data_IF_533004037137
#
_entry.id   IF_533004037137
#
_cell.length_a   1.000
_cell.length_b   1.000
_cell.length_c   1.000
_cell.angle_alpha   90.00
_cell.angle_beta   90.00
_cell.angle_gamma   90.00
#
_symmetry.space_group_name_H-M   'P 1'
#
loop_
_entity.id
_entity.type
_entity.pdbx_description
1 polymer ?
#
# COMPACT_ATOMS: atom_id res chain seq x y z
N UNK A 1 3.66 -18.19 2.13
CA UNK A 1 2.05 -17.81 1.54
C UNK A 1 1.86 -16.81 2.26
N UNK A 2 1.87 -16.93 3.63
CA UNK A 2 1.04 -15.35 4.31
C UNK A 2 1.66 -14.18 4.10
N UNK A 3 3.30 -14.20 3.93
CA UNK A 3 4.04 -12.84 4.11
C UNK A 3 3.54 -12.00 3.02
N UNK A 4 3.45 -11.84 2.09
CA UNK A 4 3.01 -10.96 0.77
C UNK A 4 1.95 -10.40 1.17
N UNK A 5 1.00 -11.13 1.66
CA UNK A 5 -0.52 -10.15 1.50
C UNK A 5 -0.72 -9.31 3.05
N UNK A 6 0.26 -10.18 4.05
CA UNK A 6 0.26 -9.09 5.22
C UNK A 6 0.90 -8.33 5.12
N UNK A 7 2.32 -8.15 4.62
CA UNK A 7 2.80 -6.92 4.54
C UNK A 7 3.10 -6.43 3.69
N UNK A 8 1.76 -6.25 1.90
CA UNK A 8 1.25 -5.17 1.43
C UNK A 8 -0.16 -4.48 2.41
N UNK A 9 -0.87 -5.13 3.16
CA UNK A 9 -1.99 -4.89 4.15
C UNK A 9 -1.54 -3.87 4.93
N UNK A 10 0.16 -4.45 5.52
CA UNK A 10 0.69 -3.55 6.61
C UNK A 10 0.77 -2.22 6.00
N UNK A 11 0.45 -1.96 4.76
CA UNK A 11 1.00 -0.59 3.88
C UNK A 11 0.21 0.05 3.78
N UNK A 12 -0.78 -0.59 2.79
CA UNK A 12 -1.50 0.24 2.29
C UNK A 12 -3.44 0.29 3.01
N UNK A 13 -3.51 -0.63 3.80
CA UNK A 13 -4.75 -0.73 4.68
C UNK A 13 -4.83 1.02 5.06
N UNK A 14 -6.33 0.76 4.30
CA UNK A 14 -6.82 2.84 4.72
C UNK A 14 -6.01 3.76 4.09
N UNK A 15 -6.08 3.07 2.72
CA UNK A 15 -4.54 4.23 1.99
C UNK A 15 -3.27 5.14 2.53
N UNK A 16 -2.85 3.71 3.61
CA UNK A 16 -1.69 3.92 4.20
C UNK A 16 -1.89 5.10 5.56
N UNK A 17 -3.03 5.38 5.90
CA UNK A 17 -3.32 6.48 6.86
C UNK A 17 -3.92 5.54 8.14
N UNK A 18 -3.09 5.08 8.65
CA UNK A 18 -2.75 4.19 9.96
C UNK A 18 -1.60 4.89 10.24
N UNK A 19 -1.45 4.92 11.92
CA UNK A 19 -0.12 5.86 12.47
C UNK A 19 0.57 4.40 12.13
N UNK A 20 0.34 3.11 12.57
CA UNK A 20 0.83 1.92 12.45
C UNK A 20 1.18 1.16 10.96
N UNK A 21 1.23 2.45 10.14
CA UNK A 21 1.10 1.75 8.93
C UNK A 21 3.09 0.97 8.87
N UNK A 22 3.29 0.37 7.81
CA UNK A 22 4.59 -0.13 7.60
C UNK A 22 5.06 1.00 6.30
N UNK A 23 6.11 1.46 7.20
CA UNK A 23 6.37 2.67 5.71
C UNK A 23 7.60 2.00 5.31
N UNK A 24 8.11 0.87 5.63
CA UNK A 24 9.42 0.15 5.16
C UNK A 24 9.43 -1.32 5.32
N UNK A 25 9.54 -2.12 4.26
CA UNK A 25 9.83 -3.38 5.01
C UNK A 25 11.22 -3.72 4.34
N UNK A 26 11.74 -4.48 5.58
CA UNK A 26 13.18 -5.16 5.10
C UNK A 26 13.15 -6.55 4.51
N UNK A 27 14.09 -7.15 3.70
CA UNK A 27 13.61 -8.05 3.27
C UNK A 27 15.10 -9.13 3.07
N UNK A 28 15.62 -10.33 3.68
CA UNK A 28 16.80 -11.15 3.03
C UNK A 28 17.10 -11.11 1.90
N UNK A 29 18.12 -11.05 1.24
CA UNK A 29 18.67 -10.99 0.20
C UNK A 29 18.45 -11.79 -1.06
N UNK A 30 18.50 -13.16 -0.76
CA UNK A 30 18.12 -13.91 -1.65
C UNK A 30 16.72 -13.96 -2.02
N UNK A 31 15.85 -13.46 -1.44
CA UNK A 31 14.30 -14.09 -1.55
C UNK A 31 13.60 -12.03 -1.74
N UNK A 32 14.79 -11.19 -2.37
CA UNK A 32 14.20 -9.87 -2.09
C UNK A 32 13.23 -9.44 -3.37
N UNK A 33 13.95 -9.75 -4.60
CA UNK A 33 13.20 -9.44 -5.81
C UNK A 33 12.05 -10.35 -5.94
N UNK A 34 12.02 -11.56 -6.01
CA UNK A 34 10.52 -12.45 -5.84
C UNK A 34 9.25 -11.66 -4.51
N UNK A 35 10.15 -11.14 -4.04
CA UNK A 35 9.18 -10.62 -2.23
C UNK A 35 8.30 -9.36 -3.01
N UNK A 36 9.54 -8.48 -3.45
CA UNK A 36 8.83 -7.42 -4.18
C UNK A 36 7.97 -7.65 -5.03
N UNK A 37 8.39 -8.48 -6.35
CA UNK A 37 7.46 -8.72 -7.37
C UNK A 37 6.10 -8.94 -6.84
N UNK A 38 5.99 -9.91 -5.86
CA UNK A 38 4.53 -10.72 -5.51
C UNK A 38 3.83 -9.29 -4.88
N UNK A 39 4.41 -8.75 -3.82
CA UNK A 39 4.11 -7.80 -3.24
C UNK A 39 3.48 -6.54 -4.24
N UNK A 40 3.93 -5.93 -5.07
CA UNK A 40 3.95 -5.31 -6.54
C UNK A 40 2.38 -5.81 -7.13
N UNK A 41 2.67 -7.19 -7.03
CA UNK A 41 1.34 -8.37 -8.11
C UNK A 41 0.06 -7.90 -6.82
N UNK A 42 0.33 -7.88 -5.53
CA UNK A 42 -0.89 -8.36 -5.01
C UNK A 42 -1.38 -6.83 -4.35
N UNK A 43 -0.80 -6.03 -4.79
CA UNK A 43 -0.93 -4.44 -4.37
C UNK A 43 -1.94 -4.13 -5.82
N UNK A 44 -1.57 -4.72 -7.11
CA UNK A 44 -2.16 -4.03 -8.44
C UNK A 44 -3.48 -4.71 -7.88
N UNK A 45 -3.99 -5.54 -7.39
CA UNK A 45 -5.49 -6.30 -7.57
C UNK A 45 -6.51 -5.60 -6.63
N UNK A 46 -6.04 -4.85 -5.63
CA UNK A 46 -6.55 -4.29 -4.93
C UNK A 46 -7.59 -3.12 -5.16
N UNK A 47 -8.69 -3.19 -5.02
CA UNK A 47 -10.21 -2.69 -5.84
C UNK A 47 -9.58 -1.15 -4.65
N UNK A 48 -9.87 0.05 -5.62
CA UNK A 48 -9.63 1.20 -5.22
C UNK A 48 -10.78 1.80 -5.94
N UNK A 49 -11.32 2.75 -4.79
CA UNK A 49 -12.71 3.25 -5.01
C UNK A 49 -13.79 4.20 -3.59
N UNK A 50 -14.82 4.31 -3.88
CA UNK A 50 -15.74 4.73 -3.19
C UNK A 50 -15.61 4.29 -1.30
N UNK A 51 -15.54 4.52 -0.22
CA UNK A 51 -15.44 4.08 0.63
C UNK A 51 -16.80 3.27 1.47
N UNK A 52 -18.10 3.86 0.68
CA UNK A 52 -19.09 3.28 0.85
C UNK A 52 -19.79 1.99 0.28
N UNK A 53 -18.69 1.66 -0.71
CA UNK A 53 -18.98 0.43 -1.73
C UNK A 53 -18.55 -0.33 -0.78
N UNK A 54 -19.06 -1.50 -0.35
CA UNK A 54 -18.70 -2.73 0.10
C UNK A 54 -17.66 -3.47 -0.78
N UNK A 55 -17.53 -3.06 -1.84
CA UNK A 55 -16.35 -4.12 -3.05
C UNK A 55 -15.25 -3.09 -2.63
N UNK A 56 -15.00 -2.03 -2.29
CA UNK A 56 -13.46 -1.43 -2.28
C UNK A 56 -13.15 -2.06 -1.11
N UNK A 57 -11.65 -2.51 -1.20
CA UNK A 57 -10.35 -2.37 -0.37
C UNK A 57 -9.95 -1.64 0.26
N UNK A 58 -9.71 -0.37 -0.81
CA UNK A 58 -8.83 0.94 -0.34
C UNK A 58 -9.77 2.03 -0.98
N UNK A 59 -9.86 3.28 0.18
CA UNK A 59 -10.51 3.71 0.12
C UNK A 59 -10.10 5.45 -0.82
N UNK A 60 -10.40 6.42 -0.35
CA UNK A 60 -9.47 7.59 -0.77
C UNK A 60 -8.54 8.51 0.31
N UNK A 61 -7.73 8.73 0.08
CA UNK A 61 -7.44 10.14 1.06
C UNK A 61 -8.17 10.77 1.40
N UNK A 62 -7.79 11.43 2.68
CA UNK A 62 -8.48 12.68 3.43
C UNK A 62 -8.92 13.75 2.96
N UNK A 63 -7.93 14.33 2.31
CA UNK A 63 -8.23 15.18 1.88
C UNK A 63 -7.11 15.69 0.38
N UNK A 64 -7.42 17.04 -0.56
CA UNK A 64 -6.66 17.21 -1.55
C UNK A 64 -4.94 17.55 -1.37
N UNK A 65 -5.20 18.45 0.49
CA UNK A 65 -3.74 18.38 0.79
C UNK A 65 -3.27 17.33 0.87
N UNK A 66 -3.27 16.35 1.60
CA UNK A 66 -2.85 15.21 1.46
C UNK A 66 -2.49 13.98 0.42
N UNK A 67 -3.53 14.55 -0.81
CA UNK A 67 -2.70 14.00 -1.84
C UNK A 67 -1.74 14.68 -2.59
N UNK A 68 -1.65 16.03 -2.14
CA UNK A 68 -0.24 16.83 -2.69
C UNK A 68 1.04 16.50 -2.34
N UNK A 69 0.64 16.11 -0.99
CA UNK A 69 1.93 15.93 0.16
C UNK A 69 2.26 14.43 -0.58
N UNK A 70 1.64 13.54 -0.31
CA UNK A 70 1.87 12.22 -1.14
C UNK A 70 2.25 11.72 -2.19
N UNK A 71 1.88 12.46 -3.45
CA UNK A 71 1.92 12.35 -5.05
C UNK A 71 3.54 13.22 -4.80
N UNK A 72 3.83 14.26 -4.05
CA UNK A 72 5.11 15.24 -4.10
C UNK A 72 6.27 14.44 -3.63
N UNK A 73 6.03 13.55 -2.67
CA UNK A 73 7.02 12.19 -2.36
C UNK A 73 7.21 11.39 -3.36
N UNK A 74 6.69 10.98 -4.12
CA UNK A 74 6.06 10.06 -5.51
C UNK A 74 7.16 10.75 -6.47
N UNK A 75 6.78 11.85 -6.53
CA UNK A 75 7.38 12.77 -7.74
C UNK A 75 9.12 13.25 -7.53
N UNK A 76 9.12 13.35 -6.12
CA UNK A 76 10.89 13.54 -5.17
C UNK A 76 11.56 12.50 -5.21
N UNK A 77 10.91 11.05 -5.47
CA UNK A 77 11.61 9.63 -5.32
C UNK A 77 12.50 9.25 -6.92
#
# INVERSE_FOLDING_TARGET
>A
ERAVPVAAMSVFANSGQICIAGSRLFVEQPIYEEFVERVAAHAAKLRIGDGADPATEIGPLISPRQLERVTGFIADG
#
